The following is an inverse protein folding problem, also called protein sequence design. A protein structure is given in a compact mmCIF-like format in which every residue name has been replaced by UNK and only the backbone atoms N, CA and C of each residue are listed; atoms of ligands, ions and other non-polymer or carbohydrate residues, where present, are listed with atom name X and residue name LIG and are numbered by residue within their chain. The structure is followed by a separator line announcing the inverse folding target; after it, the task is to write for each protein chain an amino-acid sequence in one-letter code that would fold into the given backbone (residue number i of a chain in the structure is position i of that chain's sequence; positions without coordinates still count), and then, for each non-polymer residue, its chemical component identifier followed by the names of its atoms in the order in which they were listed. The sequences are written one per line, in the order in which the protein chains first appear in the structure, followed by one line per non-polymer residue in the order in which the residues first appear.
data_IF_460943454136
#
_entry.id   IF_460943454136
#
_cell.length_a   1.000
_cell.length_b   1.000
_cell.length_c   1.000
_cell.angle_alpha   90.00
_cell.angle_beta   90.00
_cell.angle_gamma   90.00
#
_symmetry.space_group_name_H-M   'P 1'
#
loop_
_entity.id
_entity.type
_entity.pdbx_description
1 polymer ?
#
# COMPACT_ATOMS: atom_id res chain seq x y z
N UNK A 1 12.40 12.90 15.55
CA UNK A 1 12.17 12.62 13.73
C UNK A 1 12.68 13.61 13.20
N UNK A 2 13.81 13.41 12.14
CA UNK A 2 15.40 13.72 12.24
C UNK A 2 15.85 13.45 11.07
N UNK A 3 15.70 12.31 10.22
CA UNK A 3 16.16 11.51 9.51
C UNK A 3 16.05 11.78 8.04
N UNK A 4 14.93 12.22 7.81
CA UNK A 4 14.27 12.71 6.45
C UNK A 4 14.67 14.68 6.10
N UNK A 5 15.19 15.05 7.18
CA UNK A 5 15.41 16.37 6.47
C UNK A 5 16.68 16.60 5.34
N UNK A 6 16.49 17.23 4.55
CA UNK A 6 17.32 17.22 3.32
C UNK A 6 17.36 16.22 2.54
N UNK A 7 16.54 15.02 2.55
CA UNK A 7 16.72 13.67 1.99
C UNK A 7 15.37 14.21 0.20
N UNK A 8 15.70 13.83 -0.41
CA UNK A 8 14.73 13.52 -1.74
C UNK A 8 13.42 12.18 -1.57
N UNK A 9 12.53 12.98 -2.38
CA UNK A 9 11.96 11.46 -2.63
C UNK A 9 12.63 10.47 -3.22
N UNK A 10 13.45 10.35 -4.55
CA UNK A 10 14.72 9.31 -4.90
C UNK A 10 15.22 8.56 -3.95
N UNK A 11 16.10 9.32 -3.08
CA UNK A 11 16.47 8.34 -1.63
C UNK A 11 15.72 7.72 -1.25
N UNK A 12 14.67 8.14 -0.78
CA UNK A 12 13.02 7.12 -0.12
C UNK A 12 13.16 5.75 -0.78
N UNK A 13 12.85 5.87 -2.60
CA UNK A 13 12.27 4.96 -3.41
C UNK A 13 13.66 4.30 -3.34
N UNK A 14 15.40 4.19 -3.32
CA UNK A 14 16.45 3.57 -3.55
C UNK A 14 15.97 2.81 -1.80
N UNK A 15 15.79 3.78 -1.24
CA UNK A 15 15.62 3.11 0.15
C UNK A 15 14.85 1.66 0.41
N UNK A 16 13.64 1.97 -0.59
CA UNK A 16 12.53 0.80 -0.34
C UNK A 16 13.61 -0.44 -1.70
N UNK A 17 14.02 -0.24 -2.39
CA UNK A 17 14.62 -0.71 -3.63
C UNK A 17 15.93 -1.98 -2.34
N UNK A 18 16.47 -0.72 -1.86
CA UNK A 18 17.07 -1.73 -1.17
C UNK A 18 17.04 -2.23 0.14
N UNK A 19 15.79 -2.32 0.74
CA UNK A 19 15.05 -3.03 1.98
C UNK A 19 14.54 -4.20 1.01
N UNK A 20 13.78 -4.22 0.00
CA UNK A 20 12.98 -5.52 -0.64
C UNK A 20 14.08 -6.68 -0.37
N UNK A 21 15.33 -6.47 -0.81
CA UNK A 21 16.14 -8.16 -0.55
C UNK A 21 16.02 -8.37 0.47
N UNK A 22 15.56 -7.83 2.18
CA UNK A 22 15.79 -7.78 3.38
C UNK A 22 14.03 -8.63 3.42
N UNK A 23 13.14 -8.66 3.07
CA UNK A 23 11.78 -8.40 3.09
C UNK A 23 11.36 -10.33 2.93
N UNK A 24 10.64 -10.65 4.13
CA UNK A 24 10.22 -12.25 3.50
C UNK A 24 9.05 -12.03 3.02
N UNK A 25 8.45 -12.28 1.85
CA UNK A 25 7.33 -12.11 1.79
C UNK A 25 6.19 -12.71 1.82
N UNK A 26 4.83 -12.68 2.14
CA UNK A 26 3.63 -13.70 2.61
C UNK A 26 3.17 -14.60 1.61
N UNK A 27 4.00 -15.53 1.55
CA UNK A 27 3.66 -16.37 0.14
C UNK A 27 2.30 -16.65 0.28
N UNK A 28 1.40 -17.07 1.14
CA UNK A 28 -0.32 -17.16 0.65
C UNK A 28 -1.09 -15.62 0.08
N UNK A 29 -0.41 -14.43 0.37
CA UNK A 29 -0.72 -13.24 -0.13
C UNK A 29 -0.52 -13.07 -1.39
N UNK A 30 1.34 -13.20 -1.88
CA UNK A 30 1.72 -13.15 -3.22
C UNK A 30 0.81 -13.97 -4.20
N UNK A 31 0.95 -15.29 -3.81
CA UNK A 31 0.18 -16.74 -4.78
C UNK A 31 -1.45 -16.06 -5.02
N UNK A 32 -2.02 -15.48 -3.94
CA UNK A 32 -3.08 -14.90 -4.42
C UNK A 32 -3.52 -13.48 -5.23
N UNK A 33 -2.37 -12.81 -5.63
CA UNK A 33 -2.40 -11.40 -5.69
C UNK A 33 -1.98 -11.64 -7.49
N UNK A 34 -1.14 -12.57 -7.31
CA UNK A 34 -0.51 -13.10 -8.94
C UNK A 34 -1.87 -14.11 -9.51
N UNK A 35 -2.36 -14.68 -8.73
CA UNK A 35 -3.41 -15.71 -9.13
C UNK A 35 -4.55 -14.37 -9.88
N UNK A 36 -4.88 -13.42 -8.69
CA UNK A 36 -5.92 -12.69 -9.40
C UNK A 36 -5.54 -11.65 -10.66
N UNK A 37 -3.84 -11.38 -10.01
CA UNK A 37 -3.65 -10.82 -11.64
C UNK A 37 -3.98 -10.93 -13.17
N UNK A 38 -4.12 -12.26 -12.86
CA UNK A 38 -3.22 -13.80 -13.90
C UNK A 38 -4.76 -13.57 -14.81
N UNK A 39 -5.70 -12.99 -14.08
CA UNK A 39 -7.47 -13.03 -14.40
C UNK A 39 -7.40 -11.92 -14.72
N UNK A 40 -6.42 -10.43 -14.70
CA UNK A 40 -7.23 -9.65 -15.68
C UNK A 40 -7.32 -8.58 -14.14
N UNK A 41 -6.97 -9.01 -12.65
CA UNK A 41 -7.42 -7.91 -11.97
C UNK A 41 -6.55 -7.11 -11.66
N UNK A 42 -6.56 -5.77 -11.67
CA UNK A 42 -5.74 -5.08 -11.01
C UNK A 42 -5.19 -5.04 -9.33
N UNK A 43 -4.14 -4.83 -9.38
CA UNK A 43 -3.41 -4.82 -8.00
C UNK A 43 -3.10 -3.51 -7.49
N UNK A 44 -3.45 -3.12 -6.22
CA UNK A 44 -3.25 -2.22 -5.39
C UNK A 44 -2.56 -1.87 -4.14
N UNK A 45 -1.34 -1.41 -3.97
CA UNK A 45 -1.36 -1.02 -2.31
C UNK A 45 -1.89 0.01 -1.85
N UNK A 46 -2.33 -0.49 -0.23
CA UNK A 46 -2.87 0.90 0.07
C UNK A 46 -2.02 0.89 1.97
N UNK A 47 -1.32 1.77 1.95
CA UNK A 47 -0.63 2.03 3.12
C UNK A 47 -0.11 2.73 4.15
N UNK A 48 -0.07 2.62 5.10
CA UNK A 48 0.80 3.90 6.22
C UNK A 48 1.76 4.20 6.16
N UNK A 49 2.85 3.27 5.12
CA UNK A 49 4.12 3.50 5.50
C UNK A 49 4.36 4.82 3.84
N UNK A 50 5.53 5.27 3.61
CA UNK A 50 5.88 6.20 2.41
C UNK A 50 5.50 5.80 1.21
N UNK A 51 4.80 6.21 0.34
CA UNK A 51 4.93 5.90 -1.06
C UNK A 51 5.64 5.02 -1.86
N UNK A 52 6.52 6.49 -1.98
CA UNK A 52 7.61 6.04 -2.54
C UNK A 52 8.48 4.79 -2.05
N UNK A 53 8.48 4.86 -0.88
CA UNK A 53 9.54 3.48 -0.29
C UNK A 53 8.70 2.21 -0.71
N UNK A 54 7.73 2.26 -0.56
CA UNK A 54 6.77 1.55 -1.29
C UNK A 54 6.77 0.80 -2.75
N UNK A 55 6.63 1.69 -3.43
CA UNK A 55 7.01 1.88 -4.77
C UNK A 55 8.12 0.87 -5.08
N UNK A 56 9.50 1.55 -4.66
CA UNK A 56 10.96 0.82 -4.26
C UNK A 56 10.97 -0.37 -4.21
N UNK A 57 10.30 -0.67 -3.62
CA UNK A 57 10.30 -2.38 -2.72
C UNK A 57 9.37 -2.99 -4.20
N UNK A 58 8.21 -2.47 -4.29
CA UNK A 58 7.68 -3.31 -5.57
C UNK A 58 8.18 -3.31 -6.96
N UNK A 59 8.94 -2.47 -7.14
CA UNK A 59 9.82 -2.59 -7.99
C UNK A 59 10.69 -3.21 -7.94
N UNK A 60 11.48 -3.26 -7.45
CA UNK A 60 12.66 -4.02 -6.88
C UNK A 60 12.25 -5.43 -6.80
N UNK A 61 11.05 -5.77 -6.95
CA UNK A 61 10.79 -7.19 -6.06
C UNK A 61 9.87 -7.44 -7.90
N UNK A 62 9.53 -7.05 -8.93
CA UNK A 62 8.86 -6.82 -10.06
C UNK A 62 7.06 -7.40 -9.60
N UNK A 63 7.12 -7.05 -8.67
CA UNK A 63 5.18 -7.49 -8.58
C UNK A 63 3.83 -6.78 -9.08
N UNK A 64 3.27 -7.55 -9.86
CA UNK A 64 2.17 -6.89 -10.52
C UNK A 64 1.78 -5.59 -9.95
N UNK A 65 1.81 -4.46 -9.20
CA UNK A 65 1.01 -3.76 -8.21
C UNK A 65 0.92 -2.38 -10.32
N UNK A 66 -0.42 -2.43 -9.92
CA UNK A 66 -0.33 -0.86 -10.99
C UNK A 66 -0.36 0.22 -9.91
N UNK A 67 -0.77 0.39 -8.56
CA UNK A 67 -0.79 1.35 -7.98
C UNK A 67 -0.32 1.58 -6.36
N UNK A 68 0.20 2.32 -5.62
CA UNK A 68 0.54 2.61 -4.61
C UNK A 68 -0.07 3.74 -4.07
N UNK A 69 -0.96 3.39 -3.14
CA UNK A 69 -1.46 4.58 -2.09
C UNK A 69 -0.57 5.03 -1.15
N UNK A 70 -0.12 5.64 -0.50
CA UNK A 70 0.90 5.58 0.34
C UNK A 70 0.56 6.97 1.27
N UNK A 71 1.32 7.19 2.70
CA UNK A 71 1.73 8.29 2.89
C UNK A 71 2.39 9.39 2.19
N UNK A 72 2.01 10.31 1.82
CA UNK A 72 3.01 11.47 1.57
C UNK A 72 3.75 12.29 2.26
N UNK A 73 5.52 12.52 1.78
CA UNK A 73 6.31 12.98 2.66
C UNK A 73 5.72 14.52 2.09
N UNK A 74 5.92 15.66 2.97
CA UNK A 74 6.07 16.71 2.76
C UNK A 74 7.68 17.04 1.85
N UNK A 75 7.31 17.78 1.21
CA UNK A 75 8.26 18.55 0.39
C UNK A 75 8.70 20.57 0.10
N UNK A 76 9.60 20.83 0.52
CA UNK A 76 10.16 22.33 0.25
C UNK A 76 10.80 22.41 -0.56
N UNK A 77 10.66 22.90 -1.90
CA UNK A 77 11.85 23.29 -3.22
C UNK A 77 12.09 21.92 -3.50
N UNK A 78 11.70 20.78 -3.78
CA UNK A 78 11.65 19.52 -3.74
C UNK A 78 12.62 19.11 -3.11
N UNK A 79 12.65 19.28 -1.60
CA UNK A 79 13.50 18.79 -0.66
C UNK A 79 12.47 18.24 0.45
N UNK A 80 12.34 17.18 0.81
CA UNK A 80 12.35 16.60 1.93
C UNK A 80 12.45 17.84 3.13
N UNK A 81 10.98 18.04 4.27
CA UNK A 81 11.46 19.30 5.09
C UNK A 81 11.54 17.79 6.46
N UNK A 82 11.22 16.63 6.05
CA UNK A 82 11.21 16.27 7.69
C UNK A 82 9.70 15.83 8.19
N UNK A 83 8.83 16.80 7.61
CA UNK A 83 7.04 16.42 8.11
C UNK A 83 6.96 15.01 7.36
N UNK A 84 5.43 14.80 7.67
CA UNK A 84 4.82 14.10 6.98
C UNK A 84 3.14 14.78 6.95
N UNK A 85 2.84 14.06 5.68
CA UNK A 85 1.59 14.67 5.31
C UNK A 85 0.53 13.95 6.24
N UNK A 86 -1.12 14.26 6.33
CA UNK A 86 -1.83 13.22 6.85
C UNK A 86 -1.02 12.03 6.32
N UNK A 87 -1.11 11.11 7.24
CA UNK A 87 -0.63 9.24 7.54
C UNK A 87 -1.85 8.50 6.86
N UNK A 88 -2.01 7.75 5.55
CA UNK A 88 -2.78 7.47 5.22
C UNK A 88 -2.83 5.99 6.42
N UNK A 89 -4.02 5.98 6.98
CA UNK A 89 -4.66 5.03 8.17
C UNK A 89 -6.02 5.18 8.20
N UNK A 90 -6.56 4.09 8.54
CA UNK A 90 -7.92 3.95 9.20
C UNK A 90 -8.95 4.71 7.98
N UNK A 91 -9.87 5.75 8.19
CA UNK A 91 -10.70 6.34 6.90
C UNK A 91 -9.41 7.17 5.78
N UNK A 92 -8.30 7.42 6.27
CA UNK A 92 -7.81 8.20 5.09
C UNK A 92 -7.38 6.95 4.05
N UNK A 93 -7.33 5.74 4.39
CA UNK A 93 -7.06 4.45 3.10
C UNK A 93 -8.29 4.63 2.05
N UNK A 94 -9.27 4.67 2.86
CA UNK A 94 -10.84 4.76 1.87
C UNK A 94 -11.01 6.20 1.32
N UNK A 95 -10.68 7.46 2.23
CA UNK A 95 -10.77 8.60 1.31
C UNK A 95 -9.76 8.90 -0.12
N UNK A 96 -8.66 8.26 -0.16
CA UNK A 96 -7.53 8.12 -0.94
C UNK A 96 -8.20 7.24 -1.74
N UNK A 97 -8.65 5.88 -1.66
CA UNK A 97 -9.06 5.03 -2.89
C UNK A 97 -10.07 6.29 -3.71
N UNK A 98 -11.38 6.05 -2.55
CA UNK A 98 -12.22 7.67 -3.30
C UNK A 98 -11.95 8.36 -4.03
N UNK A 99 -11.25 8.87 -3.78
CA UNK A 99 -10.86 10.09 -4.47
C UNK A 99 -10.10 9.83 -5.70
N UNK A 100 -9.13 9.02 -5.84
CA UNK A 100 -8.47 8.83 -6.84
C UNK A 100 -9.56 8.22 -8.04
N UNK A 101 -10.11 7.03 -7.33
CA UNK A 101 -11.48 6.19 -8.30
C UNK A 101 -12.47 7.79 -9.05
N UNK A 102 -12.55 8.50 -8.25
CA UNK A 102 -13.63 10.14 -8.64
C UNK A 102 -12.83 10.71 -9.74
N UNK A 103 -11.07 11.05 -9.48
CA UNK A 103 -10.99 12.16 -9.91
C UNK A 103 -10.43 11.46 -11.27
N UNK A 104 -9.97 9.75 -11.20
CA UNK A 104 -10.17 9.56 -12.72
C UNK A 104 -10.84 8.90 -13.32
N UNK A 105 -12.28 8.76 -12.72
CA UNK A 105 -13.62 8.65 -13.68
C UNK A 105 -13.78 6.87 -13.41
N UNK A 106 -12.94 6.30 -12.97
CA UNK A 106 -13.12 4.16 -12.71
C UNK A 106 -14.04 4.31 -11.72
N UNK A 107 -14.63 2.88 -12.49
CA UNK A 107 -15.92 2.42 -12.03
C UNK A 107 -15.25 0.95 -11.67
N UNK A 108 -15.06 0.65 -10.43
CA UNK A 108 -14.16 -0.97 -9.70
C UNK A 108 -15.50 -1.40 -8.60
N UNK A 109 -15.35 -2.50 -8.57
CA UNK A 109 -15.06 -3.79 -7.36
C UNK A 109 -13.88 -3.66 -7.24
N UNK A 110 -14.18 -4.11 -5.67
CA UNK A 110 -12.80 -4.62 -4.55
C UNK A 110 -13.30 -5.96 -4.40
N UNK A 111 -12.51 -7.04 -5.41
CA UNK A 111 -12.79 -7.83 -4.96
C UNK A 111 -11.83 -9.21 -3.80
N UNK A 112 -10.43 -8.41 -3.66
CA UNK A 112 -10.17 -9.09 -2.51
C UNK A 112 -8.99 -7.67 -1.44
N UNK A 113 -9.58 -8.03 -0.06
CA UNK A 113 -8.49 -7.11 0.53
C UNK A 113 -8.29 -7.62 1.81
N UNK A 114 -6.43 -7.23 2.03
CA UNK A 114 -5.86 -8.34 2.71
C UNK A 114 -4.74 -6.50 4.07
N UNK A 115 -5.24 -7.23 5.46
CA UNK A 115 -4.69 -5.94 6.31
C UNK A 115 -4.31 -7.18 7.16
N UNK A 116 -3.52 -6.56 8.22
CA UNK A 116 -3.13 -7.04 9.82
C UNK A 116 -3.02 -6.07 10.47
N UNK A 117 -4.47 -5.55 10.61
CA UNK A 117 -4.20 -4.09 11.82
C UNK A 117 -5.36 -3.27 12.13
N UNK A 118 -6.23 -3.35 13.30
CA UNK A 118 -7.32 -3.11 13.22
C UNK A 118 -7.94 -1.65 12.62
N UNK A 119 -6.34 -1.15 12.06
CA UNK A 119 -6.60 0.58 11.14
C UNK A 119 -6.92 -0.23 9.77
N UNK A 120 -6.43 -1.10 9.34
CA UNK A 120 -6.80 -2.06 8.18
C UNK A 120 -8.51 -1.98 7.85
N UNK A 121 -8.98 -1.85 8.82
CA UNK A 121 -10.68 -2.55 8.92
C UNK A 121 -11.98 -1.85 8.23
N UNK A 122 -11.42 -0.11 7.72
CA UNK A 122 -12.27 0.30 6.96
C UNK A 122 -11.72 0.22 5.48
N UNK A 123 -10.14 -0.13 5.25
CA UNK A 123 -9.90 -0.43 3.87
C UNK A 123 -10.61 -1.33 3.27
N UNK A 124 -10.60 -2.66 4.43
CA UNK A 124 -10.98 -4.16 4.09
C UNK A 124 -12.81 -3.87 3.70
N UNK A 125 -13.41 -3.35 4.16
CA UNK A 125 -15.03 -3.10 3.99
C UNK A 125 -15.32 -2.81 2.91
N UNK A 126 -13.88 -2.34 1.86
CA UNK A 126 -14.30 -2.14 0.39
C UNK A 126 -14.31 -2.97 -0.78
N UNK A 127 -14.08 -4.38 0.15
CA UNK A 127 -13.46 -5.88 -0.64
C UNK A 127 -14.78 -6.40 -0.35
N UNK A 128 -15.42 -7.37 -1.57
CA UNK A 128 -16.31 -8.35 -1.13
C UNK A 128 -15.69 -9.43 -0.46
N UNK A 129 -14.14 -9.93 -0.65
CA UNK A 129 -13.82 -10.73 0.24
C UNK A 129 -12.72 -10.52 0.87
N UNK A 130 -12.45 -10.84 2.24
CA UNK A 130 -11.59 -9.61 3.18
C UNK A 130 -10.97 -10.97 4.05
N UNK A 131 -9.64 -10.28 4.34
CA UNK A 131 -8.22 -11.31 4.88
C UNK A 131 -7.67 -10.75 5.71
N UNK A 132 -7.73 -11.44 6.56
CA UNK A 132 -6.50 -11.10 7.99
C UNK A 132 -5.83 -11.96 7.84
N UNK A 133 -4.28 -11.10 8.14
CA UNK A 133 -2.76 -11.57 8.03
C UNK A 133 -2.55 -11.82 9.20
N UNK A 134 -2.21 -12.80 9.72
CA UNK A 134 -1.44 -12.63 11.09
C UNK A 134 -0.44 -13.97 10.97
N UNK A 135 0.96 -13.33 11.39
CA UNK A 135 2.15 -14.43 11.59
C UNK A 135 2.48 -15.12 10.32
N UNK A 136 1.81 -14.82 9.39
CA UNK A 136 2.27 -15.20 7.40
C UNK A 136 1.04 -16.16 7.53
N UNK A 137 0.36 -16.08 7.88
CA UNK A 137 -1.06 -16.59 7.66
C UNK A 137 -2.25 -15.64 7.39
N UNK A 138 -2.76 -16.54 6.37
CA UNK A 138 -4.51 -15.80 5.90
C UNK A 138 -6.11 -16.61 6.56
N UNK A 139 -6.52 -16.06 7.03
CA UNK A 139 -7.94 -15.84 7.34
C UNK A 139 -8.83 -15.54 7.31
N UNK A 140 -9.99 -15.45 6.57
CA UNK A 140 -11.09 -14.60 6.29
C UNK A 140 -11.79 -13.94 7.35
N UNK A 141 -11.76 -12.67 7.27
CA UNK A 141 -11.87 -11.35 7.89
C UNK A 141 -13.67 -11.63 8.18
N UNK A 142 -14.59 -11.96 9.23
CA UNK A 142 -15.56 -12.10 9.32
C UNK A 142 -16.02 -11.11 10.35
N UNK A 143 -16.83 -10.09 10.10
CA UNK A 143 -17.14 -8.44 11.38
C UNK A 143 -18.03 -9.62 12.37
N UNK A 144 -18.36 -10.32 13.23
CA UNK A 144 -19.03 -10.36 14.30
C UNK A 144 -19.73 -8.76 14.62
#
# INVERSE_FOLDING_TARGET
MLSLNNKSNELVFEAGVNTAEKLTPIKPVIDRMMHLHAQGVEIWIITASPQYFIEGIVNKLQWPVERVIGTLLKEDDNVLNGLIGTECQIEEKVARFNTLIASEKLTCSVEEAYGNLPVDIPMLELAEKKFYVKKGQLSPFINN
#
